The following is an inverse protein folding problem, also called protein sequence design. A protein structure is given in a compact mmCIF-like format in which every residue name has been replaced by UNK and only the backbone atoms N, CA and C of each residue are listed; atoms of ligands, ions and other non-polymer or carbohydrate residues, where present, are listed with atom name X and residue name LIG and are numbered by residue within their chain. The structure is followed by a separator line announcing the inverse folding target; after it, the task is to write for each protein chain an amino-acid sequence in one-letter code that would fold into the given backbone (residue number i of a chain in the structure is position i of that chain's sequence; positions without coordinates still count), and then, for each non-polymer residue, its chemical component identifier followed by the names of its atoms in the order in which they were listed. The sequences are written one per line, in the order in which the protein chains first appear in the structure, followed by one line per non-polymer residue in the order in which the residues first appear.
data_IF_415941151175
#
_entry.id   IF_415941151175
#
_cell.length_a   1.000
_cell.length_b   1.000
_cell.length_c   1.000
_cell.angle_alpha   90.00
_cell.angle_beta   90.00
_cell.angle_gamma   90.00
#
_symmetry.space_group_name_H-M   'P 1'
#
loop_
_entity.id
_entity.type
_entity.pdbx_description
1 polymer ?
#
# COMPACT_ATOMS: atom_id res chain seq x y z
N UNK A 1 3.04 -17.15 -3.93
CA UNK A 1 3.04 -15.38 -4.34
C UNK A 1 2.80 -14.83 -3.00
N UNK A 2 3.65 -13.47 -2.52
CA UNK A 2 3.61 -12.40 -1.39
C UNK A 2 2.52 -11.85 -1.83
N UNK A 3 1.90 -11.12 -0.98
CA UNK A 3 0.85 -10.20 -1.01
C UNK A 3 1.07 -8.97 0.01
N UNK A 4 1.86 -8.24 -0.27
CA UNK A 4 1.94 -7.15 0.32
C UNK A 4 0.31 -5.47 0.11
N UNK A 5 0.69 -5.21 1.05
CA UNK A 5 -0.35 -3.93 1.10
C UNK A 5 0.35 -2.65 1.54
N UNK A 6 0.36 -1.61 0.77
CA UNK A 6 0.74 -0.50 0.56
C UNK A 6 -0.12 0.79 0.85
N UNK A 7 -0.29 1.01 1.94
CA UNK A 7 -0.87 2.24 2.76
C UNK A 7 -0.11 3.88 3.05
N UNK A 8 -1.23 4.56 2.40
CA UNK A 8 -0.56 5.86 3.03
C UNK A 8 -1.43 6.90 2.88
N UNK A 9 -1.04 7.79 3.63
CA UNK A 9 -1.69 8.79 4.18
C UNK A 9 -1.85 10.01 3.07
N UNK A 10 -2.80 10.41 2.37
CA UNK A 10 -3.38 11.40 1.35
C UNK A 10 -3.51 12.96 1.30
N UNK A 11 -2.34 13.63 1.76
CA UNK A 11 -2.67 15.13 2.42
C UNK A 11 -2.31 15.76 0.87
N UNK A 12 -1.63 15.42 -0.03
CA UNK A 12 -1.77 15.76 -1.33
C UNK A 12 -0.80 14.44 -2.44
N UNK A 13 -1.09 15.05 -3.84
CA UNK A 13 -1.23 13.83 -4.66
C UNK A 13 0.11 13.45 -4.83
N UNK A 14 1.28 14.19 -4.41
CA UNK A 14 2.50 13.23 -4.49
C UNK A 14 2.81 11.80 -3.46
N UNK A 15 1.81 12.05 -2.39
CA UNK A 15 1.95 10.95 -1.80
C UNK A 15 1.77 9.70 -2.19
N UNK A 16 0.26 9.86 -3.27
CA UNK A 16 -0.31 9.06 -3.62
C UNK A 16 0.66 8.19 -4.93
N UNK A 17 1.41 9.28 -5.78
CA UNK A 17 2.59 9.02 -6.68
C UNK A 17 3.52 8.16 -5.62
N UNK A 18 3.59 8.62 -4.79
CA UNK A 18 4.84 7.32 -4.19
C UNK A 18 4.36 5.89 -4.04
N UNK A 19 3.21 6.33 -3.37
CA UNK A 19 2.89 4.68 -3.20
C UNK A 19 2.82 4.01 -4.57
N UNK A 20 2.23 4.72 -5.14
CA UNK A 20 2.31 3.70 -6.62
C UNK A 20 3.72 3.09 -7.33
N UNK A 21 4.56 4.20 -6.96
CA UNK A 21 5.99 3.64 -7.52
C UNK A 21 6.77 2.26 -6.35
N UNK A 22 5.85 2.66 -5.10
CA UNK A 22 6.34 1.43 -4.30
C UNK A 22 5.98 0.09 -4.85
N UNK A 23 4.77 0.40 -5.30
CA UNK A 23 3.43 -0.57 -5.42
C UNK A 23 4.08 -1.26 -6.76
N UNK A 24 4.53 -0.58 -7.61
CA UNK A 24 5.20 -1.33 -8.57
C UNK A 24 6.25 -1.90 -8.38
N UNK A 25 7.45 -1.19 -8.08
CA UNK A 25 8.86 -1.97 -7.35
C UNK A 25 8.38 -3.42 -6.72
N UNK A 26 7.16 -3.60 -6.23
CA UNK A 26 6.46 -4.90 -5.22
C UNK A 26 6.45 -5.68 -6.69
N UNK A 27 5.35 -5.59 -7.21
CA UNK A 27 5.08 -6.16 -8.74
C UNK A 27 6.11 -6.63 -9.47
N UNK A 28 6.94 -6.00 -9.69
CA UNK A 28 8.48 -5.98 -10.03
C UNK A 28 9.20 -7.43 -9.56
N UNK A 29 9.30 -7.45 -8.38
CA UNK A 29 10.00 -8.62 -7.51
C UNK A 29 8.93 -9.82 -8.01
N UNK A 30 7.83 -9.55 -8.21
CA UNK A 30 6.59 -10.91 -8.13
C UNK A 30 5.87 -10.92 -7.63
N UNK A 31 5.79 -9.93 -6.75
CA UNK A 31 4.74 -10.42 -5.39
C UNK A 31 3.62 -9.46 -6.01
N UNK A 32 2.34 -9.44 -5.15
CA UNK A 32 1.27 -8.68 -6.01
C UNK A 32 1.05 -7.78 -4.39
N UNK A 33 0.63 -6.15 -4.92
CA UNK A 33 0.77 -5.32 -3.88
C UNK A 33 -0.89 -4.63 -4.49
N UNK A 34 -1.56 -4.41 -3.05
CA UNK A 34 -2.59 -3.54 -2.99
C UNK A 34 -2.18 -1.87 -2.83
N UNK A 35 -2.80 -1.04 -3.17
CA UNK A 35 -2.25 0.34 -2.52
C UNK A 35 -3.96 1.12 -2.59
N UNK A 36 -4.00 1.47 -0.87
CA UNK A 36 -5.09 2.10 0.00
C UNK A 36 -4.49 3.26 0.71
N UNK A 37 -6.07 4.05 0.34
CA UNK A 37 -5.36 5.05 1.88
C UNK A 37 -5.51 4.58 2.85
N UNK A 38 -5.44 5.39 3.67
CA UNK A 38 -5.17 4.97 5.34
C UNK A 38 -6.57 5.17 5.69
N UNK A 39 -7.31 6.72 5.33
CA UNK A 39 -8.55 6.97 5.11
C UNK A 39 -9.59 5.82 4.95
N UNK A 40 -9.39 4.88 4.04
CA UNK A 40 -10.01 3.75 3.31
C UNK A 40 -10.07 2.33 4.29
N UNK A 41 -9.50 2.39 4.98
CA UNK A 41 -9.49 1.18 6.04
C UNK A 41 -9.62 1.56 7.37
N UNK A 42 -10.89 1.04 7.70
CA UNK A 42 -11.55 1.19 8.96
C UNK A 42 -11.03 0.48 9.75
N UNK A 43 -11.27 -0.63 9.56
CA UNK A 43 -11.04 -1.62 10.75
C UNK A 43 -9.96 -2.60 10.32
N UNK A 44 -9.57 -3.59 11.29
CA UNK A 44 -8.56 -4.64 10.91
C UNK A 44 -8.50 -5.52 10.05
N UNK A 45 -9.93 -5.81 9.76
CA UNK A 45 -10.18 -6.57 8.40
C UNK A 45 -9.63 -6.50 7.08
N UNK A 46 -9.75 -4.89 6.66
CA UNK A 46 -8.84 -4.54 5.60
C UNK A 46 -7.82 -4.59 5.73
N UNK A 47 -6.52 -5.01 7.01
CA UNK A 47 -5.34 -5.66 7.06
C UNK A 47 -5.16 -6.81 7.04
N UNK A 48 -5.87 -7.62 6.83
CA UNK A 48 -5.55 -9.02 7.13
C UNK A 48 -5.60 -9.81 5.62
N UNK A 49 -4.70 -10.79 5.14
CA UNK A 49 -4.52 -11.32 4.02
C UNK A 49 -3.24 -11.25 3.64
N UNK A 50 -2.46 -10.03 4.18
CA UNK A 50 -1.39 -9.81 3.54
C UNK A 50 -0.32 -10.49 4.02
N UNK A 51 1.20 -10.33 3.56
CA UNK A 51 2.41 -11.22 4.16
C UNK A 51 3.65 -9.71 4.52
N UNK A 52 2.71 -8.52 4.15
CA UNK A 52 3.72 -7.39 4.46
C UNK A 52 3.03 -6.29 4.13
N UNK A 53 3.32 -5.36 4.55
CA UNK A 53 2.96 -3.95 5.18
C UNK A 53 3.66 -2.98 4.85
N UNK A 54 2.69 -1.58 4.16
CA UNK A 54 4.18 -0.90 3.69
C UNK A 54 3.36 0.38 4.26
N UNK A 55 3.77 1.33 5.03
CA UNK A 55 3.49 2.45 5.39
C UNK A 55 3.79 3.65 4.92
N UNK A 56 3.37 4.32 3.79
CA UNK A 56 3.87 5.83 3.60
C UNK A 56 3.08 7.17 4.27
N UNK A 57 4.29 8.53 4.95
CA UNK A 57 3.63 9.27 4.88
C UNK A 57 4.27 10.83 4.92
N UNK A 58 3.44 11.55 4.81
CA UNK A 58 3.81 12.71 4.30
C UNK A 58 4.91 13.66 5.03
#
# INVERSE_FOLDING_TARGET
MKKVLVAYVSRTGNTEKMAEFVAEGIRFSGSTADVKKVADIRDEKGLQGYDGYVFGCP
#
